data_IF_039401658183
#
_entry.id   IF_039401658183
#
_cell.length_a   1.000
_cell.length_b   1.000
_cell.length_c   1.000
_cell.angle_alpha   90.00
_cell.angle_beta   90.00
_cell.angle_gamma   90.00
#
_symmetry.space_group_name_H-M   'P 1'
#
loop_
_entity.id
_entity.type
_entity.pdbx_description
1 polymer ?
#
# COMPACT_ATOMS: atom_id res chain seq x y z
N UNK A 1 -33.94 -37.23 14.64
CA UNK A 1 -34.78 -36.39 14.50
C UNK A 1 -33.83 -35.78 13.28
N UNK A 2 -34.19 -36.36 12.01
CA UNK A 2 -33.85 -35.18 11.00
C UNK A 2 -34.04 -34.44 10.60
N UNK A 3 -34.30 -33.42 10.38
CA UNK A 3 -34.68 -32.61 9.89
C UNK A 3 -34.09 -32.26 7.50
N UNK A 4 -35.21 -32.07 7.41
CA UNK A 4 -35.19 -31.51 6.08
C UNK A 4 -33.69 -30.75 5.12
N UNK A 5 -33.27 -31.43 4.19
CA UNK A 5 -32.11 -30.92 3.08
C UNK A 5 -31.83 -29.83 3.34
N UNK A 6 -32.75 -28.74 3.84
CA UNK A 6 -32.05 -27.06 4.33
C UNK A 6 -32.53 -26.60 5.01
N UNK A 7 -32.74 -27.42 6.16
CA UNK A 7 -33.50 -26.86 7.41
C UNK A 7 -32.47 -26.66 8.54
N UNK A 8 -32.84 -25.98 9.43
CA UNK A 8 -31.99 -25.36 10.65
C UNK A 8 -31.21 -27.36 10.93
N UNK A 9 -30.15 -27.35 10.94
CA UNK A 9 -29.75 -29.14 11.67
C UNK A 9 -28.58 -28.95 13.13
N UNK A 10 -29.53 -29.29 13.85
CA UNK A 10 -29.33 -29.27 15.35
C UNK A 10 -28.24 -30.67 15.66
N UNK A 11 -27.43 -31.28 15.54
CA UNK A 11 -26.59 -32.48 15.58
C UNK A 11 -25.92 -32.48 17.69
N UNK A 12 -26.33 -33.45 18.56
CA UNK A 12 -25.91 -33.20 19.54
C UNK A 12 -25.16 -34.67 19.78
N UNK A 13 -24.03 -34.68 20.34
CA UNK A 13 -23.30 -35.96 19.72
C UNK A 13 -22.18 -36.02 21.08
N UNK A 14 -22.16 -37.50 21.76
CA UNK A 14 -20.57 -36.97 23.17
C UNK A 14 -19.97 -36.13 22.83
N UNK A 15 -19.14 -35.96 21.73
CA UNK A 15 -18.01 -35.47 21.20
C UNK A 15 -18.36 -34.14 20.75
N UNK A 16 -19.42 -33.58 21.25
CA UNK A 16 -20.10 -32.00 20.89
C UNK A 16 -21.18 -31.89 20.31
N UNK A 17 -21.77 -30.45 20.16
CA UNK A 17 -23.13 -29.88 20.04
C UNK A 17 -22.49 -29.14 18.23
N UNK A 18 -23.26 -29.18 17.22
CA UNK A 18 -23.40 -28.78 16.03
C UNK A 18 -24.48 -28.44 15.29
N UNK A 19 -24.67 -26.79 15.51
CA UNK A 19 -25.62 -26.15 14.68
C UNK A 19 -25.08 -25.97 13.41
N UNK A 20 -25.99 -26.17 12.19
CA UNK A 20 -25.83 -26.00 10.55
C UNK A 20 -27.06 -25.27 9.96
N UNK A 21 -26.58 -24.54 9.26
CA UNK A 21 -27.36 -23.98 8.07
C UNK A 21 -28.25 -23.03 9.04
N UNK A 22 -27.98 -21.84 9.79
CA UNK A 22 -28.92 -20.87 10.74
C UNK A 22 -27.96 -19.83 10.25
N UNK A 23 -29.02 -18.73 9.55
CA UNK A 23 -28.92 -17.49 9.77
C UNK A 23 -28.79 -16.65 10.82
N UNK A 24 -29.68 -17.10 12.04
CA UNK A 24 -29.63 -16.61 13.16
C UNK A 24 -29.58 -17.20 14.53
N UNK A 25 -28.35 -17.31 14.96
CA UNK A 25 -27.84 -17.98 16.66
C UNK A 25 -27.89 -16.81 17.65
N UNK A 26 -28.83 -17.32 18.51
CA UNK A 26 -28.26 -16.41 19.36
C UNK A 26 -29.04 -17.81 20.86
N UNK A 27 -27.65 -17.54 21.52
CA UNK A 27 -28.17 -17.87 23.39
C UNK A 27 -28.97 -16.81 24.02
N UNK A 28 -30.02 -17.22 24.89
CA UNK A 28 -30.46 -16.27 25.37
C UNK A 28 -30.70 -16.94 27.03
N UNK A 29 -30.26 -15.90 28.35
CA UNK A 29 -30.67 -16.50 29.51
C UNK A 29 -31.69 -16.45 30.11
N UNK A 30 -32.07 -17.83 30.84
CA UNK A 30 -33.84 -18.04 31.43
C UNK A 30 -33.85 -17.17 32.17
N UNK A 31 -32.85 -16.71 33.22
CA UNK A 31 -33.59 -16.51 34.13
C UNK A 31 -33.55 -14.32 33.74
N UNK A 32 -33.00 -13.91 33.00
CA UNK A 32 -32.64 -12.19 32.44
C UNK A 32 -33.20 -11.92 31.08
N UNK A 33 -34.09 -13.36 30.67
CA UNK A 33 -34.35 -13.06 28.98
C UNK A 33 -33.12 -12.09 27.95
N UNK A 34 -32.02 -12.21 28.86
CA UNK A 34 -30.82 -11.15 27.98
C UNK A 34 -30.25 -12.09 27.15
N UNK A 35 -29.96 -11.56 25.94
CA UNK A 35 -29.18 -12.53 25.14
C UNK A 35 -27.71 -12.30 25.55
N UNK A 36 -27.17 -13.80 25.87
CA UNK A 36 -25.34 -13.94 26.25
C UNK A 36 -25.05 -14.28 24.84
N UNK A 37 -25.60 -14.59 23.83
CA UNK A 37 -24.36 -14.73 22.72
C UNK A 37 -25.61 -14.44 21.55
N UNK A 38 -24.59 -13.76 20.54
CA UNK A 38 -25.44 -13.79 19.15
C UNK A 38 -24.33 -14.18 18.03
N UNK A 39 -24.62 -15.27 17.11
CA UNK A 39 -23.25 -15.16 16.09
C UNK A 39 -23.57 -14.36 14.66
N UNK A 40 -24.50 -13.47 14.94
CA UNK A 40 -24.35 -12.09 14.00
C UNK A 40 -23.08 -11.07 14.62
N UNK A 41 -22.91 -10.57 15.65
CA UNK A 41 -22.20 -9.71 15.77
C UNK A 41 -21.40 -10.22 17.27
N UNK A 42 -20.89 -11.50 16.82
CA UNK A 42 -20.05 -11.77 17.91
C UNK A 42 -19.11 -10.64 18.28
N UNK A 43 -19.25 -10.79 20.40
CA UNK A 43 -18.23 -9.71 20.61
C UNK A 43 -17.21 -10.85 20.86
N UNK A 44 -15.86 -11.07 19.75
CA UNK A 44 -14.62 -11.69 20.29
C UNK A 44 -13.95 -11.42 20.45
N UNK A 45 -13.29 -11.69 21.85
CA UNK A 45 -11.88 -11.19 22.54
C UNK A 45 -11.06 -12.01 21.81
N UNK A 46 -9.86 -11.38 21.34
CA UNK A 46 -8.94 -11.71 20.73
C UNK A 46 -8.11 -12.18 21.31
N UNK A 47 -7.60 -13.24 22.13
CA UNK A 47 -6.87 -13.64 23.48
C UNK A 47 -5.61 -14.28 22.29
N UNK A 48 -3.72 -14.66 22.90
CA UNK A 48 -2.89 -14.84 22.59
C UNK A 48 -2.85 -16.38 21.94
N UNK A 49 -4.12 -17.21 21.87
CA UNK A 49 -3.92 -18.48 21.57
C UNK A 49 -4.71 -18.27 19.43
N UNK A 50 -5.26 -17.28 19.41
CA UNK A 50 -5.68 -16.34 17.64
C UNK A 50 -4.47 -15.82 17.42
N UNK A 51 -3.59 -16.31 16.19
CA UNK A 51 -2.62 -15.61 15.84
C UNK A 51 -3.01 -16.01 14.21
N UNK A 52 -4.24 -15.88 13.87
CA UNK A 52 -4.85 -15.93 12.05
C UNK A 52 -5.97 -15.22 12.73
N UNK A 53 -6.55 -14.13 12.05
CA UNK A 53 -7.51 -13.68 11.75
C UNK A 53 -7.84 -13.90 10.16
N UNK A 54 -8.98 -13.95 9.95
CA UNK A 54 -9.35 -14.26 7.99
C UNK A 54 -10.74 -13.80 8.15
N UNK A 55 -10.72 -12.73 7.82
CA UNK A 55 -12.33 -11.58 7.27
C UNK A 55 -12.20 -10.95 5.91
N UNK A 56 -13.04 -10.54 5.06
CA UNK A 56 -13.58 -9.88 4.06
C UNK A 56 -13.05 -8.33 4.38
N UNK A 57 -13.71 -7.74 5.67
CA UNK A 57 -13.06 -6.62 6.12
C UNK A 57 -12.95 -6.61 7.65
N UNK A 58 -11.79 -5.57 8.18
CA UNK A 58 -11.04 -5.16 9.50
C UNK A 58 -11.72 -3.51 9.31
N UNK A 59 -12.68 -3.01 10.43
CA UNK A 59 -12.12 -1.66 10.81
C UNK A 59 -11.21 -1.81 11.78
N UNK A 60 -10.44 -1.08 12.39
CA UNK A 60 -9.64 -0.66 13.32
C UNK A 60 -9.13 0.61 13.48
N UNK A 61 -8.72 1.29 14.64
CA UNK A 61 -8.16 2.53 15.00
C UNK A 61 -6.52 2.47 14.63
N UNK A 62 -5.47 1.38 14.62
CA UNK A 62 -4.30 1.15 14.65
C UNK A 62 -4.11 -0.10 14.35
N UNK A 63 -2.85 -0.37 13.47
CA UNK A 63 -2.12 -1.15 13.12
C UNK A 63 -0.98 -1.53 13.38
N UNK A 64 -0.08 -2.22 14.25
CA UNK A 64 1.06 -2.32 14.97
C UNK A 64 1.65 -3.54 14.86
N UNK A 65 3.01 -3.56 14.86
CA UNK A 65 3.81 -4.98 14.78
C UNK A 65 4.29 -4.99 16.63
N UNK A 66 4.24 -6.16 16.82
CA UNK A 66 5.15 -6.81 17.96
C UNK A 66 5.95 -5.78 18.32
N UNK A 67 7.04 -5.48 19.74
CA UNK A 67 7.85 -4.74 20.24
C UNK A 67 9.31 -5.47 19.64
N UNK A 68 9.27 -5.90 19.36
CA UNK A 68 10.47 -6.94 18.82
C UNK A 68 10.59 -7.51 17.28
N UNK A 69 9.50 -7.03 16.80
CA UNK A 69 8.74 -7.64 15.05
C UNK A 69 8.82 -6.88 14.34
N UNK A 70 8.79 -6.63 13.16
CA UNK A 70 8.25 -5.54 12.10
C UNK A 70 7.41 -6.13 11.70
N UNK A 71 6.57 -4.86 10.91
CA UNK A 71 4.93 -5.14 10.54
C UNK A 71 5.50 -5.47 9.21
N UNK A 72 4.71 -6.69 8.63
CA UNK A 72 4.54 -7.23 7.26
C UNK A 72 2.96 -7.10 6.97
N UNK A 73 3.01 -6.08 5.41
CA UNK A 73 1.92 -6.08 4.61
C UNK A 73 2.48 -6.06 3.50
N UNK A 74 1.93 -7.67 3.11
CA UNK A 74 1.71 -8.47 1.88
C UNK A 74 0.42 -8.04 1.09
N UNK A 75 -0.07 -7.44 0.23
CA UNK A 75 -0.62 -6.97 -0.53
C UNK A 75 -0.77 -7.16 -2.01
N UNK A 76 -1.94 -7.24 -2.91
CA UNK A 76 -1.59 -7.20 -4.08
C UNK A 76 -2.01 -5.66 -4.24
N UNK A 77 -2.94 -5.05 -3.76
CA UNK A 77 -3.32 -3.44 -3.72
C UNK A 77 -3.06 -2.96 -2.45
N UNK A 78 -2.56 -2.29 -2.46
CA UNK A 78 -2.20 -0.87 -1.13
C UNK A 78 -2.58 0.53 -1.50
N UNK A 79 -3.41 1.10 -0.84
CA UNK A 79 -3.93 2.46 -1.33
C UNK A 79 -4.14 2.78 0.24
N UNK A 80 -3.05 3.78 0.87
CA UNK A 80 -2.91 4.71 2.14
C UNK A 80 -3.29 6.02 2.01
N UNK A 81 -4.38 6.33 2.47
CA UNK A 81 -4.86 7.98 2.20
C UNK A 81 -4.95 8.43 3.84
N UNK A 82 -4.75 9.63 3.94
CA UNK A 82 -4.90 10.24 4.91
C UNK A 82 -5.35 11.94 4.78
N UNK A 83 -6.34 12.12 5.45
CA UNK A 83 -6.92 13.41 5.74
C UNK A 83 -5.86 14.50 5.92
N UNK A 84 -5.14 14.47 6.64
CA UNK A 84 -4.21 15.34 7.17
C UNK A 84 -2.37 15.14 6.95
N UNK A 85 -2.98 13.79 5.32
CA UNK A 85 -1.85 13.84 4.90
C UNK A 85 -0.91 12.58 5.72
N UNK A 86 0.18 11.75 4.87
CA UNK A 86 0.58 10.96 5.11
C UNK A 86 2.15 11.31 5.55
N UNK A 87 2.43 10.85 7.05
CA UNK A 87 4.01 11.04 7.41
C UNK A 87 4.90 9.57 7.49
N UNK A 88 5.77 9.71 6.63
CA UNK A 88 6.70 8.28 6.96
C UNK A 88 7.99 8.36 7.43
N UNK A 89 8.48 7.95 8.63
CA UNK A 89 9.58 8.18 9.34
C UNK A 89 10.21 6.99 9.61
N UNK A 90 11.43 6.84 9.24
CA UNK A 90 12.54 5.46 9.37
C UNK A 90 13.59 6.08 8.87
N UNK A 91 14.73 4.88 8.98
CA UNK A 91 16.16 5.37 9.28
C UNK A 91 16.67 5.24 7.53
N UNK A 92 15.93 4.02 7.28
CA UNK A 92 15.76 4.02 5.52
C UNK A 92 14.86 3.31 4.97
N UNK A 93 14.45 4.33 3.77
CA UNK A 93 12.95 3.66 3.11
C UNK A 93 13.66 3.76 2.08
N UNK A 94 12.87 2.29 1.28
CA UNK A 94 13.29 1.35 0.02
C UNK A 94 11.94 1.22 -0.75
N UNK A 95 11.87 2.54 -1.88
CA UNK A 95 10.73 2.12 -2.77
C UNK A 95 11.54 1.59 -4.01
N UNK A 96 10.52 -0.02 -4.39
CA UNK A 96 11.07 -0.66 -5.80
C UNK A 96 9.40 -1.53 -6.64
N UNK A 97 9.82 -0.74 -7.84
CA UNK A 97 8.93 -1.28 -8.23
C UNK A 97 9.03 -1.79 -9.63
N UNK A 98 8.81 -2.94 -10.07
CA UNK A 98 8.97 -3.33 -11.44
C UNK A 98 9.11 -2.81 -12.56
N UNK A 99 7.57 -1.85 -12.79
CA UNK A 99 7.82 -1.10 -13.67
C UNK A 99 8.12 0.30 -13.57
N UNK A 100 7.56 1.26 -12.66
CA UNK A 100 7.64 2.29 -12.28
C UNK A 100 7.12 2.31 -10.94
N UNK A 101 8.30 4.07 -10.71
CA UNK A 101 7.66 4.45 -8.73
C UNK A 101 7.53 6.17 -9.80
N UNK A 102 6.16 6.09 -9.63
CA UNK A 102 5.15 7.35 -10.02
C UNK A 102 5.39 8.95 -8.68
N UNK A 103 5.68 9.68 -8.56
CA UNK A 103 5.29 10.71 -7.84
C UNK A 103 4.63 11.85 -8.39
N UNK A 104 3.40 12.20 -7.98
CA UNK A 104 2.61 12.70 -8.79
C UNK A 104 2.02 13.98 -7.34
N UNK A 105 1.46 15.29 -7.81
CA UNK A 105 2.00 16.29 -7.47
C UNK A 105 0.77 17.29 -7.81
N UNK A 106 -0.48 17.16 -6.86
CA UNK A 106 -1.32 18.55 -7.04
C UNK A 106 -0.98 19.54 -8.56
N UNK A 107 -1.51 20.61 -8.95
CA UNK A 107 -1.22 21.24 -9.57
C UNK A 107 -0.34 22.56 -8.48
N UNK A 108 -0.33 22.78 -7.83
CA UNK A 108 0.36 23.58 -6.75
C UNK A 108 1.28 22.98 -5.91
N UNK A 109 1.38 21.72 -5.80
CA UNK A 109 2.04 20.64 -5.21
C UNK A 109 3.87 20.65 -5.68
N UNK A 110 4.54 19.74 -4.95
CA UNK A 110 5.80 20.37 -5.15
C UNK A 110 6.47 19.29 -4.07
N UNK A 111 7.19 18.69 -5.24
CA UNK A 111 8.69 17.74 -4.63
C UNK A 111 10.01 18.18 -3.82
N UNK A 112 10.09 18.41 -2.64
CA UNK A 112 11.37 18.66 -1.69
C UNK A 112 12.09 17.26 -1.43
N UNK A 113 13.52 17.11 -2.29
CA UNK A 113 14.76 16.47 -1.94
C UNK A 113 15.70 17.00 -0.95
N UNK A 114 15.73 16.87 0.41
CA UNK A 114 16.39 17.15 1.00
C UNK A 114 17.70 16.33 1.53
N UNK A 115 18.58 16.99 1.60
CA UNK A 115 20.38 16.06 1.97
C UNK A 115 20.98 16.06 0.37
N UNK A 116 21.54 14.69 0.65
CA UNK A 116 22.40 14.51 -0.49
C UNK A 116 22.17 13.46 -1.31
N UNK A 117 21.67 14.31 -2.68
CA UNK A 117 20.68 13.51 -3.51
C UNK A 117 21.58 12.80 -4.57
N UNK A 118 21.45 11.70 -4.91
CA UNK A 118 22.24 10.92 -5.44
C UNK A 118 21.26 10.24 -6.70
N UNK A 119 21.02 10.69 -7.88
CA UNK A 119 20.30 10.25 -8.88
C UNK A 119 21.50 9.07 -10.20
N UNK A 120 21.20 7.86 -9.96
CA UNK A 120 22.35 7.17 -10.14
C UNK A 120 22.59 7.43 -11.78
N UNK A 121 23.80 6.97 -12.09
CA UNK A 121 24.50 6.63 -13.70
C UNK A 121 24.84 5.77 -14.25
N UNK A 122 23.95 4.56 -14.14
CA UNK A 122 24.30 3.15 -14.23
C UNK A 122 24.22 3.11 -15.97
N UNK A 123 24.91 4.17 -16.96
CA UNK A 123 25.38 4.42 -17.75
C UNK A 123 25.71 3.12 -18.19
N UNK A 124 24.64 2.21 -19.06
CA UNK A 124 24.74 1.97 -20.19
C UNK A 124 24.16 3.28 -21.26
N UNK A 125 25.02 4.19 -21.63
CA UNK A 125 24.87 5.28 -21.63
C UNK A 125 23.66 4.76 -23.41
N UNK A 126 22.99 5.67 -22.95
CA UNK A 126 21.67 5.95 -24.40
C UNK A 126 22.69 6.41 -25.11
N UNK A 127 22.48 5.49 -26.60
CA UNK A 127 23.65 5.83 -27.65
C UNK A 127 23.44 7.42 -27.96
N UNK A 128 24.28 8.32 -28.07
CA UNK A 128 23.85 9.47 -28.84
C UNK A 128 23.93 9.17 -29.81
N UNK A 129 23.53 9.43 -30.48
CA UNK A 129 23.60 9.24 -32.58
C UNK A 129 23.93 10.62 -32.13
N UNK A 130 24.65 10.80 -33.54
CA UNK A 130 25.24 11.98 -34.17
C UNK A 130 24.70 12.09 -35.07
N UNK A 131 23.36 11.47 -35.65
CA UNK A 131 22.84 11.80 -36.99
C UNK A 131 21.55 13.11 -36.48
N UNK A 132 21.44 14.31 -36.68
CA UNK A 132 20.56 15.04 -36.67
C UNK A 132 19.00 14.48 -37.54
N UNK A 133 19.11 13.64 -38.00
CA UNK A 133 18.21 13.09 -38.65
C UNK A 133 17.23 11.77 -37.84
N UNK A 134 17.92 11.74 -36.79
CA UNK A 134 17.31 10.43 -36.32
C UNK A 134 16.14 10.91 -35.26
N UNK A 135 15.22 11.36 -35.17
CA UNK A 135 14.08 11.74 -34.57
C UNK A 135 13.23 10.98 -34.43
N UNK A 136 13.84 9.76 -33.78
CA UNK A 136 13.45 8.26 -33.26
C UNK A 136 12.73 9.10 -32.32
N UNK A 137 11.34 8.99 -32.36
CA UNK A 137 10.61 9.63 -31.24
C UNK A 137 10.82 8.64 -29.79
N UNK A 138 11.76 9.28 -29.04
CA UNK A 138 12.44 9.16 -28.11
C UNK A 138 11.31 9.30 -26.71
N UNK A 139 10.41 8.28 -26.28
CA UNK A 139 9.17 8.84 -25.11
C UNK A 139 9.94 8.85 -23.62
N UNK A 140 11.69 9.14 -24.18
CA UNK A 140 12.34 9.90 -22.39
C UNK A 140 13.00 11.25 -22.51
N UNK A 141 13.21 11.52 -21.51
CA UNK A 141 13.75 12.88 -21.73
C UNK A 141 15.25 12.63 -20.41
N UNK A 142 16.24 13.27 -20.90
CA UNK A 142 17.30 13.02 -19.71
C UNK A 142 17.06 14.43 -19.16
N UNK A 143 17.68 14.37 -17.50
CA UNK A 143 17.78 14.98 -16.46
C UNK A 143 18.75 15.88 -16.94
N UNK A 144 19.20 16.69 -16.70
CA UNK A 144 20.56 17.46 -16.72
C UNK A 144 20.71 18.62 -15.16
N UNK A 145 21.91 18.96 -15.09
CA UNK A 145 21.99 19.67 -14.33
C UNK A 145 22.78 21.19 -15.17
N UNK A 146 22.21 22.46 -13.91
CA UNK A 146 22.76 23.61 -14.84
C UNK A 146 24.50 23.56 -13.72
N UNK A 147 25.21 23.83 -14.96
CA UNK A 147 26.55 24.87 -14.79
C UNK A 147 26.08 25.80 -13.95
N UNK A 148 26.41 26.20 -12.71
CA UNK A 148 26.32 27.25 -11.77
C UNK A 148 25.80 26.81 -10.20
N UNK A 149 26.28 28.07 -9.49
CA UNK A 149 26.52 27.91 -8.07
C UNK A 149 24.82 27.29 -7.68
N UNK A 150 24.04 27.57 -8.45
CA UNK A 150 22.58 26.78 -7.73
C UNK A 150 22.45 25.66 -9.11
N UNK A 151 22.28 24.82 -7.90
CA UNK A 151 21.94 23.67 -8.62
C UNK A 151 20.35 23.16 -9.32
N UNK A 152 20.23 23.60 -10.22
CA UNK A 152 19.18 23.86 -10.81
C UNK A 152 18.59 23.01 -11.86
N UNK A 153 17.38 22.00 -11.87
CA UNK A 153 17.71 20.69 -12.95
C UNK A 153 16.77 21.27 -14.11
N UNK A 154 16.91 20.72 -15.32
CA UNK A 154 16.53 20.87 -16.41
C UNK A 154 16.05 19.73 -17.58
N UNK A 155 15.09 19.10 -17.93
CA UNK A 155 15.30 17.99 -18.72
C UNK A 155 15.29 18.50 -20.06
N UNK A 156 15.81 17.80 -21.09
CA UNK A 156 16.28 17.62 -22.60
C UNK A 156 15.94 16.40 -23.42
N UNK A 157 15.42 16.64 -24.57
CA UNK A 157 15.03 15.18 -25.30
C UNK A 157 16.12 14.41 -24.83
N UNK A 158 15.92 12.99 -25.15
CA UNK A 158 16.69 11.74 -24.48
C UNK A 158 17.43 11.56 -25.50
N UNK A 159 17.69 11.78 -27.04
CA UNK A 159 18.46 11.79 -27.81
C UNK A 159 19.46 13.56 -27.98
N UNK A 160 19.45 14.61 -27.58
CA UNK A 160 19.88 15.80 -27.40
C UNK A 160 21.05 15.96 -26.27
N UNK A 161 21.81 16.65 -26.29
CA UNK A 161 22.95 16.80 -24.58
C UNK A 161 22.24 18.18 -23.90
N UNK A 162 22.64 17.81 -23.41
CA UNK A 162 22.32 18.70 -21.87
C UNK A 162 23.44 19.90 -22.37
N UNK A 163 22.16 20.85 -23.14
CA UNK A 163 22.43 22.06 -23.46
C UNK A 163 21.55 23.29 -22.78
N UNK A 164 21.67 24.11 -22.01
CA UNK A 164 20.84 24.61 -21.64
C UNK A 164 20.88 26.37 -21.78
N UNK A 165 19.69 26.79 -22.33
CA UNK A 165 19.49 28.30 -22.63
C UNK A 165 20.14 29.20 -21.13
N UNK A 166 20.48 30.43 -20.96
CA UNK A 166 20.79 31.52 -20.14
C UNK A 166 19.77 31.53 -19.05
N UNK A 167 18.32 31.42 -19.97
CA UNK A 167 17.20 31.68 -19.36
C UNK A 167 17.01 30.77 -17.92
N UNK A 168 17.22 29.60 -17.74
CA UNK A 168 17.21 28.23 -17.26
C UNK A 168 18.01 27.72 -16.42
N UNK A 169 19.39 28.62 -16.48
CA UNK A 169 20.72 28.31 -15.87
C UNK A 169 21.40 29.29 -15.38
N UNK A 170 20.84 30.69 -15.22
CA UNK A 170 20.72 31.61 -14.93
C UNK A 170 21.79 31.65 -13.07
#
# INVERSE_FOLDING_TARGET
>A
MSGAENSTRLTIQESGCRLENTEHFQIISSSTLRPLFSAQHPVITIDKKIKKLSTSRIITNKIRSPIDESLKINVENLSIRGNEGIHMEANAVKFNGMTSVIFNTSRDGSIHLGGRLRLDTTSRGLPLSPSPALSASIDAYRLCVCAGPQAKLFLTPGNKPCQSSNAVCT
#
